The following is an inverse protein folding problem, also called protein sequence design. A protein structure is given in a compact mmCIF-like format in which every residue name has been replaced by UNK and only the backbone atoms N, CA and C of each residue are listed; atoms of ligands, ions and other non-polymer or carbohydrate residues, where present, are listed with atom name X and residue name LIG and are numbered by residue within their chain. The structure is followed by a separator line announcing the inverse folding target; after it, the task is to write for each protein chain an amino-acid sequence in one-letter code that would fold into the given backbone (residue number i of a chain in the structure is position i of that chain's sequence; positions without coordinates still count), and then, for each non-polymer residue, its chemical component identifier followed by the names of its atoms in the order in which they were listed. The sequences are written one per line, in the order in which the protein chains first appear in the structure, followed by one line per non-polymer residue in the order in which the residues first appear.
data_IF_812922363182
#
_entry.id   IF_812922363182
#
_cell.length_a   1.000
_cell.length_b   1.000
_cell.length_c   1.000
_cell.angle_alpha   90.00
_cell.angle_beta   90.00
_cell.angle_gamma   90.00
#
_symmetry.space_group_name_H-M   'P 1'
#
loop_
_entity.id
_entity.type
_entity.pdbx_description
1 polymer ?
#
# COMPACT_ATOMS: atom_id res chain seq x y z
N UNK A 1 -0.87 -7.57 -1.51
CA UNK A 1 -0.16 -6.06 -0.94
C UNK A 1 1.06 -6.94 -0.55
N UNK A 2 2.30 -5.90 -1.07
CA UNK A 2 3.38 -6.38 -0.96
C UNK A 2 3.88 -6.55 0.44
N UNK A 3 4.70 -7.07 1.67
CA UNK A 3 4.65 -7.07 2.84
C UNK A 3 6.53 -6.67 3.09
N UNK A 4 6.85 -5.62 3.58
CA UNK A 4 8.26 -5.10 3.10
C UNK A 4 8.78 -5.63 4.82
N UNK A 5 9.59 -6.56 4.33
CA UNK A 5 10.49 -7.44 6.14
C UNK A 5 11.23 -6.35 6.31
N UNK A 6 11.33 -5.74 7.39
CA UNK A 6 12.17 -4.62 7.96
C UNK A 6 13.79 -5.93 8.46
N UNK A 7 14.74 -5.40 7.68
CA UNK A 7 15.84 -6.00 8.58
C UNK A 7 16.91 -5.08 9.04
N UNK A 8 17.37 -4.98 10.34
CA UNK A 8 17.95 -4.51 11.24
C UNK A 8 19.53 -4.95 10.92
N UNK A 9 19.99 -3.41 10.50
CA UNK A 9 21.77 -4.01 10.76
C UNK A 9 22.23 -3.71 11.80
N UNK A 10 22.57 -4.62 12.34
CA UNK A 10 24.12 -3.83 13.31
C UNK A 10 25.15 -3.79 12.82
N UNK A 11 25.70 -2.91 12.23
CA UNK A 11 27.03 -2.91 12.19
C UNK A 11 27.67 -1.55 12.58
N UNK A 12 28.40 -0.96 13.75
CA UNK A 12 28.93 0.46 13.77
C UNK A 12 29.88 0.61 12.43
N UNK A 13 29.93 1.67 12.24
CA UNK A 13 31.67 2.54 11.70
C UNK A 13 31.37 4.03 12.02
N UNK A 14 32.05 3.80 12.94
CA UNK A 14 32.73 5.54 13.16
C UNK A 14 33.68 5.41 12.24
N UNK A 15 32.94 6.19 11.05
CA UNK A 15 34.01 6.98 9.71
C UNK A 15 33.15 8.63 9.11
N UNK A 16 32.74 9.15 10.38
CA UNK A 16 31.80 10.26 9.88
C UNK A 16 33.25 11.69 9.98
N UNK A 17 33.73 10.91 10.97
CA UNK A 17 34.79 11.82 11.68
C UNK A 17 36.26 12.84 10.15
N UNK A 18 36.01 12.69 8.91
CA UNK A 18 36.44 12.64 8.05
C UNK A 18 36.99 13.56 6.68
N UNK A 19 36.04 14.70 6.90
CA UNK A 19 36.16 15.85 5.85
C UNK A 19 35.41 16.99 6.15
N UNK A 20 35.66 18.02 6.74
CA UNK A 20 34.97 19.73 6.98
C UNK A 20 34.53 19.77 5.65
N UNK A 21 33.70 19.99 5.79
CA UNK A 21 32.52 20.57 4.49
C UNK A 21 32.61 21.86 4.70
N UNK A 22 33.48 22.23 3.47
CA UNK A 22 33.59 24.19 3.71
C UNK A 22 32.02 24.98 3.45
N UNK A 23 31.86 25.36 4.22
CA UNK A 23 30.89 26.85 4.11
C UNK A 23 30.48 26.75 2.59
N UNK A 24 31.61 27.05 1.53
CA UNK A 24 31.34 27.00 0.00
C UNK A 24 30.61 25.82 -0.72
N UNK A 25 31.16 24.73 0.04
CA UNK A 25 30.36 23.69 -0.44
C UNK A 25 29.24 23.45 -0.08
N UNK A 26 28.89 23.77 0.98
CA UNK A 26 27.71 23.59 1.13
C UNK A 26 26.65 24.63 0.39
N UNK A 27 26.87 26.17 0.65
CA UNK A 27 26.16 27.16 -0.23
C UNK A 27 26.13 26.31 -1.88
N UNK A 28 27.51 26.20 -2.38
CA UNK A 28 27.28 24.93 -3.55
C UNK A 28 26.09 24.28 -3.53
N UNK A 29 26.74 23.28 -2.81
CA UNK A 29 25.38 21.93 -2.79
C UNK A 29 23.62 22.44 -2.78
N UNK A 30 23.68 23.81 -1.82
CA UNK A 30 22.51 23.84 -1.90
C UNK A 30 22.07 24.99 -2.93
N UNK A 31 22.65 25.45 -3.42
CA UNK A 31 22.27 26.36 -4.97
C UNK A 31 22.09 25.45 -5.84
N UNK A 32 23.26 24.29 -5.78
CA UNK A 32 22.40 22.99 -6.84
C UNK A 32 21.52 22.51 -6.21
N UNK A 33 20.88 22.24 -5.22
CA UNK A 33 19.50 21.61 -4.75
C UNK A 33 18.55 22.35 -4.93
N UNK A 34 18.80 23.99 -5.17
CA UNK A 34 18.20 24.50 -5.56
C UNK A 34 17.69 25.25 -7.05
N UNK A 35 19.04 24.52 -7.87
CA UNK A 35 18.73 24.76 -9.26
C UNK A 35 17.83 23.27 -9.80
N UNK A 36 17.75 22.56 -8.59
CA UNK A 36 17.05 21.41 -9.53
C UNK A 36 15.42 21.23 -9.04
N UNK A 37 15.10 22.14 -8.67
CA UNK A 37 13.36 22.57 -8.67
C UNK A 37 12.99 23.38 -9.70
N UNK A 38 13.27 22.40 -10.67
CA UNK A 38 11.99 22.96 -11.95
C UNK A 38 10.69 23.24 -11.12
N UNK A 39 10.11 24.19 -11.04
CA UNK A 39 8.79 24.29 -10.93
C UNK A 39 8.03 23.55 -11.90
N UNK A 40 7.85 21.98 -11.73
CA UNK A 40 7.29 21.43 -12.13
C UNK A 40 5.41 21.39 -12.32
N UNK A 41 4.85 23.14 -12.33
CA UNK A 41 4.06 23.22 -12.01
C UNK A 41 3.16 24.15 -13.08
N UNK A 42 3.58 23.91 -14.79
CA UNK A 42 3.68 24.48 -15.60
C UNK A 42 3.66 23.66 -16.79
N UNK A 43 2.67 22.88 -17.32
CA UNK A 43 2.62 21.58 -18.46
C UNK A 43 2.29 20.25 -17.99
N UNK A 44 1.54 19.88 -16.74
CA UNK A 44 1.21 18.64 -16.42
C UNK A 44 -0.22 19.15 -15.44
N UNK A 45 -0.91 20.00 -16.43
CA UNK A 45 -2.24 20.03 -16.78
C UNK A 45 -3.20 19.49 -17.71
N UNK A 46 -3.01 18.37 -18.28
CA UNK A 46 -3.75 17.44 -18.44
C UNK A 46 -4.94 16.64 -17.40
N UNK A 47 -5.33 17.90 -16.90
CA UNK A 47 -6.71 17.76 -15.96
C UNK A 47 -7.55 16.82 -17.21
N UNK A 48 -7.50 15.57 -16.54
CA UNK A 48 -8.36 14.60 -17.37
C UNK A 48 -9.82 14.63 -16.65
N UNK A 49 -10.30 15.96 -17.29
CA UNK A 49 -11.97 16.03 -16.83
C UNK A 49 -13.17 15.22 -17.03
N UNK A 50 -12.63 14.31 -16.21
CA UNK A 50 -14.18 13.59 -16.08
C UNK A 50 -15.08 14.28 -16.38
N UNK A 51 -15.95 14.21 -17.52
CA UNK A 51 -17.09 14.64 -17.65
C UNK A 51 -18.27 14.97 -16.69
N UNK A 52 -18.90 16.28 -16.15
CA UNK A 52 -20.02 16.14 -15.77
C UNK A 52 -20.90 15.20 -15.45
N UNK A 53 -21.19 14.46 -16.90
CA UNK A 53 -21.98 13.53 -16.90
C UNK A 53 -21.60 11.80 -17.61
N UNK A 54 -20.65 11.69 -16.79
CA UNK A 54 -19.82 10.94 -17.16
C UNK A 54 -20.71 9.35 -16.32
N UNK A 55 -20.87 8.98 -17.36
CA UNK A 55 -22.17 7.56 -16.84
C UNK A 55 -22.14 6.04 -18.07
N UNK A 56 -22.52 5.35 -17.92
CA UNK A 56 -22.62 4.24 -18.63
C UNK A 56 -22.56 4.05 -20.21
N UNK A 57 -23.14 5.16 -20.70
CA UNK A 57 -22.90 5.74 -22.19
C UNK A 57 -21.36 5.66 -22.62
N UNK A 58 -20.36 5.87 -21.70
CA UNK A 58 -18.99 6.50 -22.31
C UNK A 58 -18.37 4.65 -22.82
N UNK A 59 -19.07 3.44 -22.42
CA UNK A 59 -18.37 2.39 -22.25
C UNK A 59 -19.65 1.63 -23.77
N UNK A 60 -18.96 1.12 -24.18
CA UNK A 60 -19.51 -0.18 -24.86
C UNK A 60 -20.90 -0.95 -24.64
N UNK A 61 -21.97 -1.42 -25.06
CA UNK A 61 -23.18 -2.01 -24.69
C UNK A 61 -22.86 -3.14 -24.31
N UNK A 62 -21.81 -3.78 -24.56
CA UNK A 62 -21.94 -5.41 -23.54
C UNK A 62 -20.17 -5.06 -22.74
N UNK A 63 -19.75 -4.19 -22.72
CA UNK A 63 -19.10 -3.97 -21.10
C UNK A 63 -19.43 -4.15 -19.94
N UNK A 64 -18.56 -4.92 -19.45
CA UNK A 64 -19.20 -5.62 -18.13
C UNK A 64 -18.33 -4.64 -16.91
N UNK A 65 -19.36 -4.53 -15.96
CA UNK A 65 -18.78 -3.84 -14.53
C UNK A 65 -18.73 -4.93 -13.61
N UNK A 66 -17.74 -4.88 -12.91
CA UNK A 66 -17.91 -6.09 -11.78
C UNK A 66 -16.88 -5.66 -10.76
N UNK A 67 -17.14 -6.57 -9.18
CA UNK A 67 -16.61 -6.38 -8.30
C UNK A 67 -15.85 -7.42 -8.04
N UNK A 68 -14.76 -7.44 -7.43
CA UNK A 68 -14.01 -8.96 -7.07
C UNK A 68 -13.32 -8.78 -5.03
N UNK A 69 -13.58 -9.77 -4.47
CA UNK A 69 -13.12 -9.85 -3.39
C UNK A 69 -11.87 -11.22 -3.27
N UNK A 70 -11.73 -11.37 -1.95
CA UNK A 70 -10.93 -12.73 -1.83
C UNK A 70 -11.11 -13.29 -0.85
N UNK A 71 -11.07 -15.03 -0.27
CA UNK A 71 -11.85 -15.37 0.63
C UNK A 71 -11.14 -14.79 2.07
N UNK A 72 -10.30 -15.06 2.60
CA UNK A 72 -9.78 -14.30 3.71
C UNK A 72 -10.32 -13.13 4.22
N UNK A 73 -10.48 -12.07 3.15
CA UNK A 73 -10.83 -10.71 3.55
C UNK A 73 -12.18 -10.33 3.66
N UNK A 74 -13.48 -11.85 3.15
CA UNK A 74 -14.30 -11.66 3.22
C UNK A 74 -15.69 -12.77 3.55
N UNK A 75 -14.80 -13.98 3.33
CA UNK A 75 -15.32 -14.83 4.61
C UNK A 75 -15.44 -15.32 5.38
N UNK A 76 -14.79 -15.30 6.71
CA UNK A 76 -14.84 -15.92 7.82
C UNK A 76 -14.96 -17.27 7.92
N UNK A 77 -15.52 -18.13 9.44
CA UNK A 77 -15.36 -19.32 9.35
C UNK A 77 -14.66 -19.98 9.16
N UNK A 78 -13.34 -19.61 10.13
CA UNK A 78 -11.62 -19.93 9.44
C UNK A 78 -11.10 -21.08 10.19
N UNK A 79 -11.63 -21.33 11.25
CA UNK A 79 -10.90 -22.10 12.38
C UNK A 79 -12.35 -23.96 12.03
N UNK A 80 -13.58 -23.66 11.16
CA UNK A 80 -14.90 -24.00 11.72
C UNK A 80 -15.16 -25.15 10.26
N UNK A 81 -15.91 -26.27 10.11
CA UNK A 81 -16.55 -26.96 9.28
C UNK A 81 -15.83 -27.09 7.97
N UNK A 82 -14.50 -28.08 8.86
CA UNK A 82 -13.25 -28.73 8.35
C UNK A 82 -12.09 -27.99 7.51
N UNK A 83 -12.79 -26.51 7.17
CA UNK A 83 -11.44 -25.44 6.28
C UNK A 83 -10.03 -26.02 7.42
N UNK A 84 -8.79 -26.57 6.95
CA UNK A 84 -7.68 -26.21 7.59
C UNK A 84 -7.21 -24.70 7.43
N UNK A 85 -6.22 -24.42 8.63
CA UNK A 85 -5.20 -23.13 8.53
C UNK A 85 -4.60 -22.88 7.31
N UNK A 86 -4.97 -21.21 6.71
CA UNK A 86 -3.97 -20.67 5.50
C UNK A 86 -2.73 -19.88 6.28
N UNK A 87 -2.12 -19.90 5.36
CA UNK A 87 -0.94 -19.10 5.78
C UNK A 87 -1.25 -17.70 6.57
N UNK A 88 -2.56 -16.88 6.49
CA UNK A 88 -2.63 -15.83 6.64
C UNK A 88 -3.88 -16.02 7.96
N UNK A 89 -3.99 -17.03 8.50
CA UNK A 89 -4.51 -17.16 9.82
C UNK A 89 -3.41 -17.54 10.69
N UNK A 90 -2.16 -18.32 10.38
CA UNK A 90 -1.18 -18.04 11.29
C UNK A 90 -0.58 -16.99 11.57
N UNK A 91 -0.49 -16.07 10.09
CA UNK A 91 0.07 -15.08 10.26
C UNK A 91 -0.82 -13.82 11.34
N UNK A 92 -2.30 -13.60 11.28
CA UNK A 92 -2.87 -12.95 11.71
C UNK A 92 -2.80 -13.45 13.42
N UNK A 93 -2.57 -14.75 13.72
CA UNK A 93 -2.08 -14.62 15.13
C UNK A 93 -1.25 -14.85 15.35
N UNK A 94 -0.33 -15.42 15.00
CA UNK A 94 1.24 -15.68 15.92
C UNK A 94 1.92 -13.82 15.74
N UNK A 95 1.49 -13.08 14.39
CA UNK A 95 1.78 -12.03 14.48
C UNK A 95 1.15 -11.23 14.12
N UNK A 96 0.08 -10.83 15.57
CA UNK A 96 -1.40 -9.70 15.10
C UNK A 96 -0.79 -8.05 15.82
N UNK A 97 -0.10 -7.95 16.18
CA UNK A 97 1.16 -6.85 16.16
C UNK A 97 1.15 -6.43 15.17
N UNK A 98 1.82 -6.97 13.98
CA UNK A 98 1.82 -6.85 12.40
C UNK A 98 0.81 -6.10 11.90
N UNK A 99 -0.34 -6.26 12.63
CA UNK A 99 -1.94 -5.58 11.68
C UNK A 99 -1.89 -4.78 12.56
N UNK A 100 -1.99 -3.15 11.48
CA UNK A 100 -2.50 -2.22 12.15
C UNK A 100 -3.25 -2.29 13.73
N UNK A 101 -4.34 -2.77 13.60
CA UNK A 101 -5.46 -2.89 14.70
C UNK A 101 -5.51 -3.97 15.28
N UNK A 102 -4.51 -4.92 15.09
CA UNK A 102 -4.23 -6.30 15.86
C UNK A 102 -5.77 -7.28 14.96
N UNK A 103 -6.28 -7.22 14.37
CA UNK A 103 -7.18 -7.68 14.10
C UNK A 103 -7.04 -9.25 13.08
N UNK A 104 -8.15 -10.11 12.85
CA UNK A 104 -7.73 -10.61 12.01
C UNK A 104 -9.01 -11.67 10.95
N UNK A 105 -9.13 -12.05 10.44
CA UNK A 105 -9.90 -12.82 9.46
C UNK A 105 -10.76 -14.01 9.80
N UNK A 106 -11.00 -14.45 11.42
CA UNK A 106 -11.63 -15.40 11.47
C UNK A 106 -12.85 -15.22 11.14
N UNK A 107 -13.57 -13.94 11.34
CA UNK A 107 -14.99 -13.58 11.12
C UNK A 107 -15.14 -12.72 9.55
N UNK A 108 -14.34 -12.01 9.34
CA UNK A 108 -14.43 -10.84 8.41
C UNK A 108 -15.68 -9.97 8.34
N UNK A 109 -16.39 -10.17 7.33
CA UNK A 109 -17.61 -9.77 6.75
C UNK A 109 -18.72 -10.46 6.72
N UNK A 110 -18.06 -11.97 7.55
CA UNK A 110 -19.17 -13.26 7.50
C UNK A 110 -19.81 -13.82 6.05
N UNK A 111 -19.23 -13.37 4.45
CA UNK A 111 -19.38 -13.68 3.79
C UNK A 111 -20.04 -15.24 3.46
N UNK A 112 -19.31 -16.09 4.08
CA UNK A 112 -19.50 -17.18 4.05
C UNK A 112 -20.99 -17.89 4.89
N UNK A 113 -21.41 -17.23 5.59
CA UNK A 113 -22.71 -17.54 5.92
C UNK A 113 -23.93 -16.70 5.59
N UNK A 114 -23.87 -15.47 4.68
CA UNK A 114 -24.46 -14.14 5.02
C UNK A 114 -24.56 -14.10 3.13
N UNK A 115 -23.92 -15.10 2.13
CA UNK A 115 -24.07 -15.43 0.99
C UNK A 115 -25.36 -15.68 0.61
N UNK A 116 -26.10 -15.07 -0.07
CA UNK A 116 -27.40 -15.06 -0.32
C UNK A 116 -27.11 -16.70 -1.44
N UNK A 117 -27.91 -17.81 -1.40
CA UNK A 117 -28.29 -18.76 -2.79
C UNK A 117 -29.18 -18.78 -3.06
#
# INVERSE_FOLDING_TARGET
MFSVVGIKSNHGTDLLDRVPISPGILAVLLISLLAFTEPATILLDEEHDVPRDFSRSYFPEDFTFGVSTSAYQVEGEANKKGRGPSVWDIFARESSERIKDQSNGDVAVDFYNRYAV
#
